data_IF_522849751422
#
_entry.id   IF_522849751422
#
_cell.length_a   1.000
_cell.length_b   1.000
_cell.length_c   1.000
_cell.angle_alpha   90.00
_cell.angle_beta   90.00
_cell.angle_gamma   90.00
#
_symmetry.space_group_name_H-M   'P 1'
#
loop_
_entity.id
_entity.type
_entity.pdbx_description
1 polymer ?
#
# COMPACT_ATOMS: atom_id res chain seq x y z
N UNK A 1 2.52 4.20 9.30
CA UNK A 1 1.46 3.30 9.32
C UNK A 1 0.55 2.28 9.31
N UNK A 2 0.80 1.07 7.85
CA UNK A 2 0.23 0.14 7.45
C UNK A 2 0.44 -1.31 8.64
N UNK A 3 1.63 -0.81 9.08
CA UNK A 3 2.19 -2.49 10.15
C UNK A 3 1.46 -2.26 11.48
N UNK A 4 1.16 -0.57 12.20
CA UNK A 4 0.31 -0.49 12.94
C UNK A 4 -1.53 -0.89 12.98
N UNK A 5 -1.92 -0.14 11.78
CA UNK A 5 -3.07 -0.56 10.97
C UNK A 5 -3.35 -2.03 11.00
N UNK A 6 -2.57 -2.71 11.14
CA UNK A 6 -2.78 -4.08 10.94
C UNK A 6 -2.26 -4.83 12.02
N UNK A 7 -1.59 -4.22 13.24
CA UNK A 7 -1.74 -4.92 14.61
C UNK A 7 -3.05 -4.05 15.66
N UNK A 8 -3.82 -3.04 14.86
CA UNK A 8 -4.70 -2.75 15.69
C UNK A 8 -6.27 -3.57 15.19
N UNK A 9 -6.10 -3.86 13.83
CA UNK A 9 -7.30 -4.99 13.57
C UNK A 9 -7.28 -6.47 13.54
N UNK A 10 -6.18 -6.64 14.07
CA UNK A 10 -6.21 -8.33 14.11
C UNK A 10 -5.62 -8.96 15.73
N UNK A 11 -5.08 -8.02 16.00
CA UNK A 11 -5.19 -8.27 17.66
C UNK A 11 -3.42 -9.56 17.87
N UNK A 12 -3.34 -9.71 16.35
CA UNK A 12 -1.96 -10.62 16.57
C UNK A 12 -0.61 -10.15 16.01
N UNK A 13 0.17 -10.36 16.66
CA UNK A 13 1.19 -9.93 16.09
C UNK A 13 2.07 -10.76 14.41
N UNK A 14 1.84 -10.04 13.91
CA UNK A 14 2.14 -10.66 12.87
C UNK A 14 3.38 -10.16 12.59
N UNK A 15 4.27 -11.53 12.44
CA UNK A 15 5.94 -11.64 12.58
C UNK A 15 5.92 -11.71 10.96
N UNK A 16 5.19 -12.25 10.15
CA UNK A 16 5.67 -12.34 8.86
C UNK A 16 4.68 -11.77 7.65
N UNK A 17 4.58 -10.18 7.92
CA UNK A 17 4.41 -9.35 6.89
C UNK A 17 4.95 -9.22 5.82
N UNK A 18 5.78 -9.93 4.76
CA UNK A 18 6.67 -9.86 3.60
C UNK A 18 5.82 -8.68 2.56
N UNK A 19 6.51 -7.65 3.44
CA UNK A 19 6.34 -6.35 1.97
C UNK A 19 7.37 -6.16 1.10
N UNK A 20 7.68 -7.19 0.46
CA UNK A 20 8.49 -7.94 -0.26
C UNK A 20 8.55 -7.06 -1.90
N UNK A 21 7.03 -6.56 -1.82
CA UNK A 21 6.43 -5.83 -2.79
C UNK A 21 6.32 -4.15 -2.25
N UNK A 22 7.16 -3.76 -1.35
CA UNK A 22 7.64 -1.99 -1.16
C UNK A 22 8.92 -1.96 -0.80
N UNK A 23 9.73 -2.95 -0.90
CA UNK A 23 11.30 -2.86 -1.48
C UNK A 23 11.54 -2.70 -1.84
N UNK A 24 12.03 -1.72 -2.90
CA UNK A 24 12.44 -1.16 -4.16
C UNK A 24 12.78 0.47 -3.98
N UNK A 25 13.86 1.01 -5.09
CA UNK A 25 14.00 2.30 -5.56
C UNK A 25 12.68 2.94 -6.07
N UNK A 26 11.69 2.46 -6.70
CA UNK A 26 10.87 2.48 -7.22
C UNK A 26 10.09 4.14 -6.51
N UNK A 27 9.56 4.85 -7.28
CA UNK A 27 8.74 6.14 -7.02
C UNK A 27 7.90 5.64 -6.83
N UNK A 28 6.82 4.83 -6.73
CA UNK A 28 5.60 4.25 -7.21
C UNK A 28 5.35 3.01 -6.56
N UNK A 29 5.06 2.33 -5.70
CA UNK A 29 4.83 1.12 -5.26
C UNK A 29 3.29 0.71 -4.70
N UNK A 30 3.10 -0.46 -5.16
CA UNK A 30 1.91 -1.03 -4.79
C UNK A 30 1.98 -2.35 -4.41
N UNK A 31 0.94 -2.71 -3.22
CA UNK A 31 0.52 -3.84 -2.84
C UNK A 31 -0.85 -4.42 -2.39
N UNK A 32 -1.25 -5.42 -2.43
CA UNK A 32 -2.25 -6.29 -1.82
C UNK A 32 -2.04 -6.73 -0.46
N UNK A 33 -2.88 -6.12 0.61
CA UNK A 33 -2.37 -6.73 2.02
C UNK A 33 -4.03 -7.50 2.89
N UNK A 34 -3.58 -8.70 3.04
CA UNK A 34 -4.89 -9.21 3.45
C UNK A 34 -4.82 -8.98 5.09
N UNK A 35 -6.21 -8.56 5.26
CA UNK A 35 -6.30 -7.93 6.82
C UNK A 35 -7.58 -8.49 7.28
N UNK A 36 -7.81 -9.18 7.83
CA UNK A 36 -9.06 -10.32 8.60
C UNK A 36 -9.77 -10.66 7.86
N UNK A 37 -9.12 -11.39 6.58
CA UNK A 37 -9.67 -11.86 5.48
C UNK A 37 -10.32 -11.43 4.38
N UNK A 38 -9.85 -9.98 4.33
CA UNK A 38 -10.39 -8.68 2.93
C UNK A 38 -8.81 -8.41 2.61
N UNK A 39 -9.30 -8.15 0.98
CA UNK A 39 -8.08 -7.72 0.77
C UNK A 39 -8.09 -6.61 0.32
N UNK A 40 -7.02 -5.63 0.91
CA UNK A 40 -6.60 -4.04 0.50
C UNK A 40 -5.81 -3.84 0.02
N UNK A 41 -6.13 -2.99 -1.06
CA UNK A 41 -4.90 -2.52 -2.20
C UNK A 41 -4.61 -1.16 -1.73
N UNK A 42 -3.01 -1.14 -0.98
CA UNK A 42 -2.17 -0.16 -0.85
C UNK A 42 -1.38 0.49 -1.57
N UNK A 43 -1.33 2.08 -1.59
CA UNK A 43 0.19 2.64 -2.57
C UNK A 43 1.04 3.39 -1.59
N UNK A 44 2.24 3.24 -1.69
CA UNK A 44 3.25 4.38 -1.74
C UNK A 44 3.73 4.87 -2.39
N UNK A 45 3.76 6.38 -2.50
CA UNK A 45 4.20 6.98 -3.57
C UNK A 45 5.52 8.35 -2.94
N UNK A 46 6.38 7.92 -3.76
CA UNK A 46 7.52 8.93 -3.19
C UNK A 46 7.94 10.34 -3.53
N UNK A 47 7.20 11.27 -3.42
CA UNK A 47 7.52 12.50 -3.69
C UNK A 47 6.45 13.09 -4.72
N UNK A 48 6.29 14.01 -5.05
CA UNK A 48 5.12 14.99 -5.59
C UNK A 48 4.86 14.50 -7.12
N UNK A 49 6.41 14.40 -8.00
CA UNK A 49 6.50 13.96 -8.79
C UNK A 49 5.79 12.87 -9.83
N UNK A 50 6.11 11.64 -8.34
CA UNK A 50 5.14 10.43 -8.88
C UNK A 50 4.13 10.46 -8.48
N UNK A 51 3.58 11.10 -7.58
CA UNK A 51 2.04 11.27 -7.34
C UNK A 51 1.68 12.17 -8.37
N UNK A 52 1.97 12.69 -9.09
CA UNK A 52 1.81 13.44 -10.63
C UNK A 52 1.43 12.08 -11.45
N UNK A 53 2.38 11.98 -11.39
CA UNK A 53 2.52 10.15 -12.36
C UNK A 53 1.62 9.81 -12.12
N UNK A 54 1.15 9.09 -11.16
CA UNK A 54 0.33 8.14 -10.50
C UNK A 54 -1.13 8.29 -11.02
N UNK A 55 -1.49 9.99 -10.65
CA UNK A 55 -2.91 10.44 -10.88
C UNK A 55 -3.36 10.26 -12.26
N UNK A 56 -1.79 10.96 -13.43
CA UNK A 56 -2.11 11.59 -14.77
C UNK A 56 -2.17 9.81 -15.25
N UNK A 57 -1.61 8.78 -15.04
CA UNK A 57 -1.35 7.08 -15.66
C UNK A 57 -2.89 6.92 -15.32
N UNK A 58 -3.42 7.11 -14.36
CA UNK A 58 -5.06 6.68 -14.37
C UNK A 58 -5.31 5.53 -13.51
N UNK A 59 -3.69 4.77 -13.22
CA UNK A 59 -3.36 3.62 -11.99
C UNK A 59 -4.57 4.11 -10.92
N UNK A 60 -4.41 4.92 -10.56
CA UNK A 60 -6.19 5.49 -9.36
C UNK A 60 -7.35 4.30 -9.79
N UNK A 61 -7.21 4.22 -11.07
CA UNK A 61 -8.86 3.98 -11.42
C UNK A 61 -9.22 2.54 -12.04
N UNK A 62 -7.76 1.70 -12.18
CA UNK A 62 -7.32 0.49 -12.12
C UNK A 62 -7.79 -0.68 -10.97
N UNK A 63 -7.28 0.40 -9.71
CA UNK A 63 -8.05 -0.93 -8.70
C UNK A 63 -8.83 0.35 -7.36
N UNK A 64 -9.20 -0.38 -6.64
CA UNK A 64 -10.15 0.09 -5.57
C UNK A 64 -8.97 0.27 -4.54
N UNK A 65 -8.26 1.36 -4.03
CA UNK A 65 -7.13 1.84 -3.16
C UNK A 65 -7.65 1.95 -2.17
N UNK A 66 -7.57 1.84 -1.29
CA UNK A 66 -8.46 1.97 0.25
C UNK A 66 -6.99 2.67 1.20
N UNK A 67 -5.48 2.53 0.87
CA UNK A 67 -4.67 3.85 2.06
C UNK A 67 -3.74 4.21 0.65
N UNK A 68 -3.50 5.06 0.34
CA UNK A 68 -2.27 5.87 -0.61
C UNK A 68 -1.32 6.73 0.52
N UNK A 69 0.17 6.24 0.98
CA UNK A 69 0.88 7.40 1.06
C UNK A 69 1.56 7.99 0.09
N UNK A 70 1.68 9.46 0.39
CA UNK A 70 2.52 10.26 -0.05
C UNK A 70 3.72 11.08 0.46
#
# INVERSE_FOLDING_TARGET
ALRTAKDFVEDKDLTDIEYKQIRGLDGIKEATVEIGGENYNVAVINGAANLAKFMNSGKILEKQYHFIEV
#
